data_IF_983025046540
#
_entry.id   IF_983025046540
#
_cell.length_a   1.000
_cell.length_b   1.000
_cell.length_c   1.000
_cell.angle_alpha   90.00
_cell.angle_beta   90.00
_cell.angle_gamma   90.00
#
_symmetry.space_group_name_H-M   'P 1'
#
loop_
_entity.id
_entity.type
_entity.pdbx_description
1 polymer ?
#
# COMPACT_ATOMS: atom_id res chain seq x y z
N UNK A 1 -27.31 -11.57 -28.16
CA UNK A 1 -26.62 -11.20 -26.93
C UNK A 1 -25.13 -11.59 -26.98
N UNK A 2 -24.58 -10.56 -26.84
CA UNK A 2 -23.31 -10.33 -26.86
C UNK A 2 -22.80 -9.10 -25.54
N UNK A 3 -22.70 -9.66 -24.79
CA UNK A 3 -22.35 -8.43 -23.73
C UNK A 3 -20.83 -8.28 -24.09
N UNK A 4 -20.73 -6.89 -24.64
CA UNK A 4 -20.21 -5.80 -24.75
C UNK A 4 -19.46 -5.65 -23.09
N UNK A 5 -18.40 -6.51 -22.44
CA UNK A 5 -17.75 -6.13 -21.61
C UNK A 5 -16.93 -4.45 -22.26
N UNK A 6 -17.38 -4.01 -22.68
CA UNK A 6 -16.78 -2.22 -23.06
C UNK A 6 -16.82 -1.77 -21.13
N UNK A 7 -15.89 -1.39 -20.14
CA UNK A 7 -15.31 -0.99 -19.41
C UNK A 7 -14.05 -0.16 -19.75
N UNK A 8 -13.68 1.09 -20.32
CA UNK A 8 -13.10 1.89 -20.55
C UNK A 8 -13.48 2.71 -19.37
N UNK A 9 -12.78 2.18 -17.99
CA UNK A 9 -12.55 2.91 -16.51
C UNK A 9 -10.96 3.44 -16.73
N UNK A 10 -11.22 4.23 -17.72
CA UNK A 10 -9.71 5.13 -17.19
C UNK A 10 -9.68 5.63 -15.82
N UNK A 11 -9.29 5.02 -14.92
CA UNK A 11 -8.71 5.93 -13.53
C UNK A 11 -7.95 4.91 -12.97
N UNK A 12 -6.87 5.38 -12.27
CA UNK A 12 -5.71 4.50 -11.69
C UNK A 12 -6.18 4.36 -10.67
N UNK A 13 -7.62 2.89 -10.51
CA UNK A 13 -7.75 2.29 -9.34
C UNK A 13 -6.44 1.47 -9.07
N UNK A 14 -5.78 2.17 -8.15
CA UNK A 14 -4.16 1.16 -8.07
C UNK A 14 -4.93 0.11 -6.82
N UNK A 15 -5.57 -0.79 -6.69
CA UNK A 15 -6.13 -1.89 -5.94
C UNK A 15 -5.18 -2.32 -4.95
N UNK A 16 -4.18 -1.43 -4.53
CA UNK A 16 -3.19 -2.81 -3.88
C UNK A 16 -3.89 -4.03 -3.25
N UNK A 17 -3.00 -5.60 -3.68
CA UNK A 17 -3.69 -6.57 -3.43
C UNK A 17 -2.46 -6.95 -2.36
N UNK A 18 -3.31 -7.88 -1.48
CA UNK A 18 -2.50 -8.70 -0.27
C UNK A 18 -1.51 -9.77 -0.59
N UNK A 19 -0.45 -9.47 -0.94
CA UNK A 19 0.71 -10.94 -1.42
C UNK A 19 1.35 -10.40 -2.85
N UNK A 20 0.65 -9.67 -3.43
CA UNK A 20 1.10 -8.67 -4.56
C UNK A 20 2.61 -8.15 -4.17
N UNK A 21 3.59 -8.03 -5.42
CA UNK A 21 4.83 -7.51 -5.53
C UNK A 21 4.74 -6.27 -6.07
N UNK A 22 5.06 -4.95 -5.90
CA UNK A 22 5.36 -3.94 -6.57
C UNK A 22 6.59 -3.15 -6.90
N UNK A 23 7.36 -2.28 -7.54
CA UNK A 23 8.14 -1.60 -7.91
C UNK A 23 8.19 -0.23 -6.79
N UNK A 24 8.79 -0.32 -5.43
CA UNK A 24 8.75 1.27 -4.58
C UNK A 24 9.81 2.07 -5.27
N UNK A 25 9.26 3.12 -5.36
CA UNK A 25 11.00 4.31 -5.47
C UNK A 25 11.67 4.31 -4.62
N UNK A 26 11.46 4.01 -3.66
CA UNK A 26 12.33 4.17 -2.78
C UNK A 26 13.14 2.90 -2.23
N UNK A 27 12.49 1.71 -2.44
CA UNK A 27 12.92 0.75 -1.81
C UNK A 27 12.89 -0.63 -2.67
N UNK A 28 12.84 -0.41 -3.83
CA UNK A 28 12.93 -1.59 -5.01
C UNK A 28 11.72 -2.63 -5.02
N UNK A 29 11.81 -3.67 -5.66
CA UNK A 29 10.95 -4.64 -4.71
C UNK A 29 10.15 -4.84 -3.61
N UNK A 30 8.90 -4.34 -3.69
CA UNK A 30 8.28 -4.76 -2.22
C UNK A 30 7.09 -5.60 -2.49
N UNK A 31 6.73 -6.49 -1.79
CA UNK A 31 6.07 -7.51 -1.16
C UNK A 31 4.71 -7.02 -0.13
N UNK A 32 3.39 -6.62 -0.52
CA UNK A 32 2.13 -6.10 0.47
C UNK A 32 2.03 -7.22 1.09
N UNK A 33 2.23 -7.78 2.12
CA UNK A 33 2.00 -8.62 3.44
C UNK A 33 0.83 -8.14 4.21
N UNK A 34 0.38 -6.97 3.85
CA UNK A 34 -1.04 -6.82 4.72
C UNK A 34 -1.56 -5.36 4.82
N UNK A 35 -2.31 -4.81 4.85
CA UNK A 35 -3.41 -4.16 4.98
C UNK A 35 -4.27 -3.74 5.55
N UNK A 36 -4.02 -2.40 6.52
CA UNK A 36 -4.98 -2.14 7.80
C UNK A 36 -5.45 -0.86 8.07
N UNK A 37 -6.53 -0.53 8.48
CA UNK A 37 -7.41 0.57 8.72
C UNK A 37 -6.49 1.07 9.87
N UNK A 38 -5.93 2.08 10.44
CA UNK A 38 -5.12 2.72 11.09
C UNK A 38 -5.52 3.24 11.63
N UNK A 39 -6.08 3.46 12.75
CA UNK A 39 -6.45 4.21 13.64
C UNK A 39 -4.88 5.08 14.21
N UNK A 40 -4.44 6.64 13.53
CA UNK A 40 -3.68 6.83 13.61
C UNK A 40 -3.02 7.27 15.70
N UNK A 41 -2.39 6.31 16.16
CA UNK A 41 -2.15 6.11 17.20
C UNK A 41 -1.25 4.96 17.58
N UNK A 42 -0.35 4.72 17.26
CA UNK A 42 1.21 3.95 17.45
C UNK A 42 1.89 4.98 17.38
N UNK A 43 2.69 5.47 18.97
CA UNK A 43 3.83 5.89 19.32
C UNK A 43 3.66 7.27 19.17
N UNK A 44 2.70 8.74 19.81
CA UNK A 44 2.80 9.09 20.57
C UNK A 44 1.95 10.18 21.33
N UNK A 45 1.46 10.08 22.27
CA UNK A 45 0.57 11.37 23.98
C UNK A 45 -0.44 11.47 22.93
N UNK A 46 -1.13 11.21 23.32
CA UNK A 46 -2.87 12.06 23.59
C UNK A 46 -2.88 13.63 22.61
N UNK A 47 -4.22 12.69 21.90
CA UNK A 47 -4.73 13.72 21.08
C UNK A 47 -4.46 13.64 19.71
N UNK A 48 -5.51 13.34 19.19
CA UNK A 48 -4.82 13.13 17.02
C UNK A 48 -6.55 12.62 16.87
N UNK A 49 -7.11 13.68 15.53
CA UNK A 49 -8.06 13.65 15.15
C UNK A 49 -8.40 12.04 14.54
N UNK A 50 -9.50 11.48 15.02
CA UNK A 50 -9.79 10.23 13.80
C UNK A 50 -10.17 10.61 12.18
N UNK A 51 -8.85 10.45 11.73
CA UNK A 51 -8.93 10.17 10.53
C UNK A 51 -8.61 8.66 9.86
N UNK A 52 -9.72 8.32 9.24
CA UNK A 52 -9.29 7.02 8.70
C UNK A 52 -8.41 6.85 7.93
N UNK A 53 -6.96 6.38 8.35
CA UNK A 53 -5.99 5.98 7.37
C UNK A 53 -5.99 4.85 7.26
N UNK A 54 -5.21 4.44 6.02
CA UNK A 54 -5.01 3.20 5.46
C UNK A 54 -3.51 2.76 5.40
N UNK A 55 -2.81 1.85 6.19
CA UNK A 55 -1.71 1.92 6.56
C UNK A 55 -1.24 0.12 5.64
N UNK A 56 -0.57 0.13 4.70
CA UNK A 56 0.02 -0.70 3.97
C UNK A 56 1.01 -1.27 4.98
N UNK A 57 1.37 -2.87 4.96
CA UNK A 57 2.69 -3.07 5.33
C UNK A 57 3.31 -4.11 4.02
N UNK A 58 4.56 -3.97 3.76
CA UNK A 58 5.32 -4.39 3.13
C UNK A 58 6.72 -5.31 3.37
N UNK A 59 7.07 -6.17 2.45
CA UNK A 59 8.47 -6.59 2.97
C UNK A 59 9.19 -6.36 1.78
N UNK A 60 10.82 -6.03 1.72
CA UNK A 60 11.46 -5.04 0.98
C UNK A 60 12.75 -6.04 0.72
N UNK A 61 13.15 -5.90 -0.67
CA UNK A 61 14.52 -6.50 -0.55
C UNK A 61 15.37 -5.40 -0.83
N UNK A 62 16.63 -5.03 0.03
CA UNK A 62 17.21 -4.25 0.17
C UNK A 62 18.83 -4.62 0.23
N UNK A 63 19.55 -4.48 -0.88
CA UNK A 63 20.82 -5.23 -1.08
C UNK A 63 20.60 -6.62 -0.81
N UNK A 64 19.71 -7.17 -1.26
CA UNK A 64 20.07 -8.81 -0.97
C UNK A 64 19.39 -9.65 0.48
N UNK A 65 19.39 -8.47 1.15
CA UNK A 65 18.67 -8.49 2.36
C UNK A 65 17.23 -8.30 2.68
N UNK A 66 16.39 -9.55 2.90
CA UNK A 66 14.52 -9.17 3.24
C UNK A 66 14.77 -8.48 3.94
N UNK A 67 13.56 -7.09 4.31
CA UNK A 67 13.47 -6.25 5.11
C UNK A 67 11.74 -6.38 5.63
N UNK A 68 11.44 -7.19 6.10
CA UNK A 68 10.26 -7.52 6.49
C UNK A 68 9.37 -6.09 7.95
N UNK A 69 8.15 -6.18 7.72
CA UNK A 69 7.81 -4.94 8.46
C UNK A 69 8.33 -3.54 8.25
N UNK A 70 7.98 -2.95 7.38
CA UNK A 70 7.80 -2.09 6.62
C UNK A 70 6.68 -1.39 6.10
N UNK A 71 6.11 -0.13 6.74
CA UNK A 71 4.96 0.18 6.73
C UNK A 71 4.87 1.62 6.42
N UNK A 72 3.77 1.65 5.60
CA UNK A 72 3.38 3.53 4.95
C UNK A 72 2.30 3.30 4.92
N UNK A 73 1.45 4.65 4.61
CA UNK A 73 0.22 4.62 4.54
C UNK A 73 -0.28 4.68 3.17
N UNK A 74 -1.61 3.96 3.04
CA UNK A 74 -1.89 3.32 1.65
C UNK A 74 -1.88 4.77 0.48
N UNK A 75 -1.81 5.93 1.04
CA UNK A 75 -1.50 6.98 -0.04
C UNK A 75 -0.35 7.38 -0.28
N UNK A 76 0.92 7.17 0.17
CA UNK A 76 2.21 7.08 0.19
C UNK A 76 2.64 6.19 -0.52
N UNK A 77 2.22 5.20 -0.09
CA UNK A 77 2.16 3.34 -0.81
C UNK A 77 2.42 3.68 -2.28
N UNK A 78 1.02 4.05 -2.44
CA UNK A 78 0.54 4.05 -4.20
C UNK A 78 1.20 5.10 -4.44
N UNK A 79 1.63 6.21 -3.94
CA UNK A 79 2.22 7.29 -4.60
C UNK A 79 4.17 6.73 -4.48
N UNK A 80 4.18 6.33 -4.10
CA UNK A 80 5.46 5.65 -4.18
C UNK A 80 5.95 4.10 -5.21
N UNK A 81 4.79 3.63 -5.26
CA UNK A 81 4.41 2.22 -6.22
C UNK A 81 4.18 2.79 -7.73
N UNK A 82 4.52 2.20 -9.06
CA UNK A 82 4.57 2.47 -9.74
C UNK A 82 3.52 1.17 -10.48
#
# INVERSE_FOLDING_TARGET
MGDSDDLPGSDSDLAIEHGETYDHSEHGQVKVTGIWKGVEQVDKAHHANEKDTFIVRYSAEINGEEVDGLTDTLDEFVAAVE
#
